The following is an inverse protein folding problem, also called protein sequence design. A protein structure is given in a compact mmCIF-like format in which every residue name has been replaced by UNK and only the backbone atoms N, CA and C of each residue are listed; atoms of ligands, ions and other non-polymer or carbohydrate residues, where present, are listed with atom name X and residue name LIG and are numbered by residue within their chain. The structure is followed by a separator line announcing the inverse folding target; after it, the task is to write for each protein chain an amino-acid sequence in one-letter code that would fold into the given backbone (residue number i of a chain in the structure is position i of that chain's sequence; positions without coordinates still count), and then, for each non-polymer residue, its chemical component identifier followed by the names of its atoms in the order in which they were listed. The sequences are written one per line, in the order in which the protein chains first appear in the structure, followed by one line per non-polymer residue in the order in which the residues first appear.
data_IF_951476397096
#
_entry.id   IF_951476397096
#
_cell.length_a   1.000
_cell.length_b   1.000
_cell.length_c   1.000
_cell.angle_alpha   90.00
_cell.angle_beta   90.00
_cell.angle_gamma   90.00
#
_symmetry.space_group_name_H-M   'P 1'
#
loop_
_entity.id
_entity.type
_entity.pdbx_description
1 polymer ?
#
# COMPACT_ATOMS: atom_id res chain seq x y z
N UNK A 1 -12.96 -13.13 25.39
CA UNK A 1 -11.40 -13.14 25.32
C UNK A 1 -11.46 -12.55 24.01
N UNK A 2 -10.53 -11.11 24.16
CA UNK A 2 -10.34 -10.82 22.74
C UNK A 2 -9.32 -11.63 22.00
N UNK A 3 -9.74 -11.73 20.99
CA UNK A 3 -8.30 -12.46 20.16
C UNK A 3 -7.44 -11.41 19.57
N UNK A 4 -6.35 -12.13 19.43
CA UNK A 4 -4.76 -11.41 19.47
C UNK A 4 -4.73 -10.65 17.86
N UNK A 5 -4.90 -9.22 17.56
CA UNK A 5 -4.92 -8.63 16.32
C UNK A 5 -4.21 -7.71 16.14
N UNK A 6 -3.75 -7.10 14.97
CA UNK A 6 -2.97 -6.26 14.73
C UNK A 6 -4.22 -5.09 14.13
N UNK A 7 -4.30 -3.93 14.39
CA UNK A 7 -5.10 -2.96 14.00
C UNK A 7 -4.60 -2.54 12.69
N UNK A 8 -3.35 -2.53 11.87
CA UNK A 8 -3.49 -2.28 10.83
C UNK A 8 -3.80 -3.58 9.65
N UNK A 9 -3.18 -4.62 9.76
CA UNK A 9 -3.94 -6.18 9.69
C UNK A 9 -5.50 -6.05 9.06
N UNK A 10 -5.94 -5.94 10.33
CA UNK A 10 -7.84 -5.90 10.34
C UNK A 10 -8.49 -4.86 9.09
N UNK A 11 -7.99 -3.96 9.44
CA UNK A 11 -8.46 -2.49 8.41
C UNK A 11 -7.57 -2.60 7.01
N UNK A 12 -6.40 -3.14 6.90
CA UNK A 12 -6.43 -3.59 5.69
C UNK A 12 -6.65 -4.48 4.50
N UNK A 13 -6.93 -5.60 5.91
CA UNK A 13 -8.03 -6.78 4.96
C UNK A 13 -9.53 -6.87 4.47
N UNK A 14 -10.10 -5.14 5.59
CA UNK A 14 -11.54 -4.80 5.32
C UNK A 14 -11.59 -4.16 4.00
N UNK A 15 -10.65 -3.58 3.98
CA UNK A 15 -10.19 -2.33 2.63
C UNK A 15 -9.61 -2.89 1.83
N UNK A 16 -9.43 -4.22 1.22
CA UNK A 16 -8.79 -4.71 0.46
C UNK A 16 -7.35 -4.13 0.03
N UNK A 17 -6.61 -3.97 0.70
CA UNK A 17 -5.17 -3.72 0.67
C UNK A 17 -4.52 -4.76 0.56
N UNK A 18 -3.63 -4.66 -0.57
CA UNK A 18 -2.64 -5.93 -1.00
C UNK A 18 -1.70 -5.96 -0.12
N UNK A 19 -1.71 -7.36 0.23
CA UNK A 19 -0.84 -8.04 1.31
C UNK A 19 1.00 -7.14 1.22
N UNK A 20 0.84 -7.56 -0.27
CA UNK A 20 2.10 -6.64 -0.62
C UNK A 20 2.71 -4.97 -0.27
N UNK A 21 1.53 -4.72 -0.21
CA UNK A 21 1.99 -2.63 0.42
C UNK A 21 1.52 -2.67 2.11
N UNK A 22 1.24 -3.82 2.24
CA UNK A 22 1.17 -3.93 4.14
C UNK A 22 2.24 -3.77 4.64
N UNK A 23 3.64 -3.71 4.88
CA UNK A 23 4.79 -3.30 5.00
C UNK A 23 4.94 -1.91 5.19
N UNK A 24 5.00 -1.51 3.93
CA UNK A 24 5.38 -0.27 3.47
C UNK A 24 4.42 0.57 4.13
N UNK A 25 2.88 0.88 4.35
CA UNK A 25 1.84 1.47 4.31
C UNK A 25 2.30 1.03 5.99
N UNK A 26 2.20 -0.08 6.68
CA UNK A 26 2.27 0.38 8.15
C UNK A 26 3.56 0.70 8.71
N UNK A 27 4.45 0.73 8.41
CA UNK A 27 5.58 1.61 8.78
C UNK A 27 5.43 3.37 8.34
N UNK A 28 4.77 3.56 7.53
CA UNK A 28 4.24 5.00 7.36
C UNK A 28 3.41 5.02 8.67
N UNK A 29 2.20 4.82 8.92
CA UNK A 29 1.34 4.67 9.67
C UNK A 29 1.62 4.76 11.02
N UNK A 30 2.41 3.43 11.30
CA UNK A 30 2.42 2.71 12.53
C UNK A 30 0.94 1.83 12.93
N UNK A 31 1.23 0.72 13.74
CA UNK A 31 -0.04 0.24 14.22
C UNK A 31 0.01 -0.21 15.67
N UNK A 32 -1.05 -0.63 16.25
CA UNK A 32 -1.51 -1.59 17.71
C UNK A 32 -1.82 -2.50 17.15
N UNK A 33 -1.18 -3.49 18.24
CA UNK A 33 -0.73 -4.56 18.41
C UNK A 33 -1.67 -5.39 19.64
N UNK A 34 -2.26 -6.20 19.61
CA UNK A 34 -2.94 -6.61 20.85
C UNK A 34 -2.85 -7.93 21.01
N UNK A 35 -1.93 -8.56 22.04
CA UNK A 35 -1.79 -9.89 22.07
C UNK A 35 -1.71 -10.22 23.58
N UNK A 36 -2.72 -11.43 23.84
CA UNK A 36 -2.13 -11.95 25.41
C UNK A 36 -2.96 -10.93 26.30
N UNK A 37 -4.14 -9.94 25.83
CA UNK A 37 -4.56 -9.21 26.49
C UNK A 37 -3.26 -7.40 27.12
N UNK A 38 -2.01 -7.10 26.39
CA UNK A 38 -1.44 -6.49 26.37
C UNK A 38 -1.47 -5.55 25.34
N UNK A 39 -1.50 -4.66 24.80
CA UNK A 39 -1.34 -2.95 24.07
C UNK A 39 -0.17 -2.94 23.72
N UNK A 40 0.62 -2.69 22.39
CA UNK A 40 1.87 -3.21 21.61
C UNK A 40 1.97 -1.57 21.15
N UNK A 41 2.45 -0.78 21.16
CA UNK A 41 2.48 0.69 20.07
C UNK A 41 3.76 0.27 19.34
N UNK A 42 3.11 0.61 17.92
CA UNK A 42 4.60 0.83 17.02
C UNK A 42 4.20 2.28 16.45
N UNK A 43 4.98 2.67 16.44
CA UNK A 43 5.30 4.50 16.13
C UNK A 43 5.26 4.49 14.26
N UNK A 44 4.75 5.31 13.91
CA UNK A 44 5.21 5.67 12.36
C UNK A 44 6.77 5.73 12.17
N UNK A 45 7.56 5.29 11.31
CA UNK A 45 8.64 5.06 10.86
C UNK A 45 9.40 6.53 10.12
N UNK A 46 7.99 6.67 9.03
CA UNK A 46 8.34 7.98 8.29
C UNK A 46 7.50 9.36 9.19
N UNK A 47 9.06 9.37 9.71
CA UNK A 47 8.61 10.76 11.13
C UNK A 47 9.30 12.05 10.20
N UNK A 48 9.98 12.14 9.15
CA UNK A 48 10.03 12.85 8.87
C UNK A 48 10.12 13.24 7.32
N UNK A 49 10.11 14.52 6.52
CA UNK A 49 10.17 14.47 4.81
C UNK A 49 10.92 13.56 4.24
N UNK A 50 12.37 13.05 4.70
CA UNK A 50 12.86 12.55 3.93
C UNK A 50 12.71 10.90 4.11
N UNK A 51 12.18 10.55 5.32
CA UNK A 51 11.93 8.70 5.49
C UNK A 51 10.90 8.85 4.87
N UNK A 52 9.32 9.64 4.66
CA UNK A 52 8.76 9.96 4.02
C UNK A 52 8.42 9.66 2.65
N UNK A 53 9.67 10.14 1.87
CA UNK A 53 9.81 10.36 -0.11
C UNK A 53 10.55 8.92 0.13
N UNK A 54 11.19 8.15 1.19
CA UNK A 54 11.96 6.90 1.14
C UNK A 54 11.23 5.93 1.17
N UNK A 55 9.81 6.06 1.84
CA UNK A 55 9.06 4.61 1.63
C UNK A 55 8.19 4.94 0.38
N UNK A 56 8.15 6.52 -0.20
CA UNK A 56 7.10 6.52 -0.81
C UNK A 56 7.72 6.20 -2.64
N UNK A 57 9.00 6.78 -2.83
CA UNK A 57 9.86 6.85 -4.18
C UNK A 57 11.05 5.98 -4.37
N UNK A 58 11.43 5.29 -2.78
CA UNK A 58 12.59 4.81 -2.71
C UNK A 58 13.35 5.92 -2.34
N UNK A 59 14.75 5.01 -1.75
CA UNK A 59 15.75 6.05 -1.17
C UNK A 59 16.54 5.35 0.08
N UNK A 60 17.56 5.50 0.78
CA UNK A 60 18.28 5.33 1.70
C UNK A 60 18.06 5.75 2.82
N UNK A 61 18.65 4.87 3.86
CA UNK A 61 18.44 5.68 5.60
C UNK A 61 16.92 5.06 6.09
N UNK A 62 16.05 4.29 4.95
CA UNK A 62 14.84 4.19 5.42
C UNK A 62 14.59 3.05 6.83
N UNK A 63 13.81 2.94 7.70
CA UNK A 63 13.26 1.98 8.58
C UNK A 63 12.15 1.83 8.44
N UNK A 64 11.72 0.01 8.24
CA UNK A 64 10.42 -1.01 7.94
C UNK A 64 10.08 -1.74 8.97
N UNK A 65 9.27 -1.70 9.17
CA UNK A 65 8.72 -2.99 10.04
C UNK A 65 8.43 -3.70 8.93
N UNK A 66 8.48 -4.97 8.77
CA UNK A 66 8.69 -6.16 8.24
C UNK A 66 7.68 -7.50 9.10
N UNK A 67 6.85 -7.85 8.81
CA UNK A 67 5.69 -8.88 8.85
C UNK A 67 6.30 -10.26 8.87
N UNK A 68 6.08 -11.00 9.91
CA UNK A 68 6.61 -12.88 9.50
C UNK A 68 5.65 -13.46 8.34
N UNK A 69 3.93 -13.23 9.13
CA UNK A 69 2.50 -13.85 8.15
C UNK A 69 2.13 -13.00 8.28
N UNK A 70 0.65 -13.02 7.62
CA UNK A 70 -0.34 -11.92 7.33
C UNK A 70 -1.43 -11.15 9.02
N UNK A 71 -0.79 -11.99 9.71
CA UNK A 71 -1.98 -11.58 11.32
C UNK A 71 -0.58 -10.47 11.31
N UNK A 72 0.92 -10.38 11.39
CA UNK A 72 1.63 -9.59 12.01
C UNK A 72 1.75 -9.00 12.92
N UNK A 73 1.42 -10.54 14.04
CA UNK A 73 1.12 -10.03 15.02
C UNK A 73 2.61 -9.36 16.18
N UNK A 74 4.11 -9.72 15.53
CA UNK A 74 5.23 -9.20 16.08
C UNK A 74 6.00 -8.79 14.76
N UNK A 75 5.61 -7.51 14.63
CA UNK A 75 6.33 -6.81 13.58
C UNK A 75 7.66 -6.54 13.61
N UNK A 76 8.55 -6.87 12.98
CA UNK A 76 10.21 -6.74 12.95
C UNK A 76 10.72 -5.39 12.41
N UNK A 77 11.64 -4.52 13.11
CA UNK A 77 11.91 -3.61 12.46
C UNK A 77 13.69 -3.55 12.16
N UNK A 78 13.23 -3.26 11.08
CA UNK A 78 14.52 -3.12 10.31
C UNK A 78 15.10 -1.14 10.17
N UNK A 79 16.38 -1.35 10.01
CA UNK A 79 16.76 0.40 10.12
C UNK A 79 17.89 0.37 9.24
N UNK A 80 18.23 1.62 8.58
CA UNK A 80 18.87 1.90 7.84
C UNK A 80 18.86 1.12 6.77
N UNK A 81 17.96 0.55 6.24
CA UNK A 81 17.80 0.00 4.83
C UNK A 81 17.70 0.77 3.58
N UNK A 82 17.83 0.23 2.39
CA UNK A 82 17.87 1.08 0.88
C UNK A 82 16.89 0.69 0.50
N UNK A 83 15.28 1.28 0.00
CA UNK A 83 14.04 1.36 -0.70
C UNK A 83 14.39 1.11 -1.92
N UNK A 84 14.79 0.31 -2.67
CA UNK A 84 14.46 0.09 -4.28
C UNK A 84 13.31 1.45 -4.86
N UNK A 85 13.32 1.83 -5.81
CA UNK A 85 11.82 3.03 -6.31
C UNK A 85 11.10 1.44 -6.74
N UNK A 86 11.72 -0.21 -7.15
CA UNK A 86 10.71 -1.11 -7.72
C UNK A 86 10.06 -1.42 -6.11
N UNK A 87 10.90 -1.14 -4.98
CA UNK A 87 10.29 -2.01 -3.56
C UNK A 87 9.27 -0.69 -2.77
N UNK A 88 9.59 0.81 -3.47
CA UNK A 88 9.03 1.71 -3.02
C UNK A 88 7.09 1.71 -3.16
N UNK A 89 6.79 2.15 -2.35
CA UNK A 89 5.15 2.31 -2.68
C UNK A 89 4.76 2.80 -4.12
N UNK A 90 5.75 4.02 -4.89
CA UNK A 90 5.23 4.35 -6.16
C UNK A 90 5.43 3.26 -6.97
N UNK A 91 6.59 2.33 -6.57
CA UNK A 91 6.88 1.26 -7.57
C UNK A 91 5.67 -0.26 -7.46
N UNK A 92 5.69 -0.71 -6.11
CA UNK A 92 4.40 -1.38 -6.35
C UNK A 92 3.24 -1.17 -6.82
N UNK A 93 2.88 0.24 -6.84
CA UNK A 93 1.81 0.84 -7.17
C UNK A 93 1.72 0.30 -9.06
N UNK A 94 3.03 0.90 -9.29
CA UNK A 94 3.10 0.89 -10.87
C UNK A 94 2.93 -0.75 -11.30
N UNK A 95 3.75 -1.64 -10.11
CA UNK A 95 3.54 -3.06 -10.64
C UNK A 95 2.66 -3.29 -11.11
N UNK A 96 0.86 -2.76 -9.82
CA UNK A 96 -0.41 -3.18 -9.85
C UNK A 96 -1.01 -2.91 -11.07
N UNK A 97 -0.54 -1.42 -11.27
CA UNK A 97 -1.23 -0.69 -12.60
C UNK A 97 -0.64 -1.91 -14.14
N UNK A 98 0.77 -2.02 -13.81
CA UNK A 98 1.06 -2.64 -15.32
C UNK A 98 0.51 -4.50 -15.16
N UNK A 99 -0.14 -4.88 -14.18
CA UNK A 99 -0.02 -5.87 -13.87
C UNK A 99 -2.31 -6.37 -14.64
N UNK A 100 -2.54 -5.18 -13.93
CA UNK A 100 -4.40 -5.16 -14.49
C UNK A 100 -4.73 -4.49 -16.20
N UNK A 101 -3.35 -4.01 -16.45
CA UNK A 101 -3.52 -3.14 -17.75
C UNK A 101 -3.05 -4.47 -18.85
N UNK A 102 -1.75 -5.65 -18.08
CA UNK A 102 -1.82 -7.04 -19.16
C UNK A 102 -2.77 -7.46 -18.95
N UNK A 103 -3.78 -8.05 -17.71
CA UNK A 103 -5.19 -8.67 -17.60
C UNK A 103 -6.14 -7.90 -18.86
N UNK A 104 -6.55 -6.34 -18.37
CA UNK A 104 -7.13 -6.11 -19.70
C UNK A 104 -6.65 -6.46 -21.06
N UNK A 105 -5.59 -6.40 -21.81
CA UNK A 105 -5.02 -6.67 -22.84
C UNK A 105 -5.43 -8.35 -23.55
N UNK A 106 -5.16 -8.91 -22.13
CA UNK A 106 -5.30 -10.36 -22.46
C UNK A 106 -6.74 -10.97 -22.38
N UNK A 107 -8.00 -9.56 -22.03
CA UNK A 107 -9.31 -10.15 -21.43
C UNK A 107 -9.44 -10.88 -20.24
N UNK A 108 -8.68 -11.24 -19.63
CA UNK A 108 -8.29 -12.00 -18.07
C UNK A 108 -9.15 -11.04 -17.40
N UNK A 109 -9.91 -11.84 -16.61
CA UNK A 109 -10.79 -11.79 -15.16
C UNK A 109 -10.11 -10.83 -14.15
N UNK A 110 -10.43 -9.55 -13.70
CA UNK A 110 -9.84 -9.27 -12.07
C UNK A 110 -10.49 -9.77 -11.31
N UNK A 111 -9.52 -10.26 -10.31
CA UNK A 111 -9.78 -10.66 -9.25
C UNK A 111 -10.45 -9.57 -7.83
N UNK A 112 -10.95 -10.23 -6.62
CA UNK A 112 -11.71 -9.32 -6.33
C UNK A 112 -10.97 -8.27 -5.71
N UNK A 113 -9.41 -8.67 -5.35
CA UNK A 113 -8.91 -7.80 -4.69
C UNK A 113 -7.79 -6.60 -5.82
N UNK A 114 -8.04 -6.87 -6.93
CA UNK A 114 -7.53 -5.96 -7.93
C UNK A 114 -9.29 -4.87 -8.20
N UNK A 115 -9.94 -5.70 -8.51
CA UNK A 115 -11.39 -5.26 -8.35
C UNK A 115 -11.51 -3.65 -7.02
N UNK A 116 -11.29 -4.06 -5.54
CA UNK A 116 -11.11 -3.07 -4.81
C UNK A 116 -10.04 -2.43 -4.74
N UNK A 117 -8.82 -2.53 -5.44
CA UNK A 117 -7.58 -1.71 -5.52
C UNK A 117 -8.44 -0.77 -6.90
N UNK A 118 -8.92 -1.49 -7.56
CA UNK A 118 -9.03 -0.07 -8.86
C UNK A 118 -10.76 0.78 -8.24
N UNK A 119 -11.01 0.09 -7.48
CA UNK A 119 -12.52 0.96 -6.71
C UNK A 119 -11.84 2.35 -5.51
N UNK A 120 -11.02 1.77 -5.15
CA UNK A 120 -10.17 2.96 -3.63
C UNK A 120 -9.55 3.79 -5.14
N UNK A 121 -9.63 4.25 -6.05
CA UNK A 121 -8.86 5.04 -6.42
C UNK A 121 -9.84 5.41 -7.62
N UNK A 122 -10.28 4.56 -8.59
CA UNK A 122 -11.03 5.05 -9.55
C UNK A 122 -12.47 6.14 -9.17
N UNK A 123 -12.65 6.21 -8.40
CA UNK A 123 -13.78 7.37 -8.04
C UNK A 123 -12.67 8.66 -8.09
N UNK A 124 -11.78 8.88 -8.03
CA UNK A 124 -10.59 9.79 -7.76
C UNK A 124 -9.86 9.81 -9.01
N UNK A 125 -9.19 8.95 -9.49
CA UNK A 125 -8.37 8.57 -10.76
C UNK A 125 -8.99 7.71 -11.38
N UNK A 126 -9.82 7.77 -13.14
CA UNK A 126 -9.87 7.55 -13.75
C UNK A 126 -9.17 6.61 -14.40
N UNK A 127 -8.67 4.83 -13.46
CA UNK A 127 -7.76 4.66 -14.11
C UNK A 127 -8.10 3.53 -15.13
N UNK A 128 -9.19 3.35 -15.70
CA UNK A 128 -9.89 2.93 -16.70
C UNK A 128 -9.36 3.49 -18.00
N UNK A 129 -9.90 5.23 -17.73
CA UNK A 129 -9.54 5.82 -18.80
C UNK A 129 -8.49 5.79 -19.55
N UNK A 130 -7.29 5.98 -18.20
CA UNK A 130 -5.90 6.08 -18.81
C UNK A 130 -5.81 4.61 -19.39
N UNK A 131 -5.81 3.36 -18.76
CA UNK A 131 -5.58 2.49 -19.30
C UNK A 131 -6.19 2.12 -20.88
N UNK A 132 -7.13 2.82 -20.90
CA UNK A 132 -7.77 2.25 -22.46
C UNK A 132 -7.04 3.37 -23.37
N UNK A 133 -6.42 4.67 -22.95
CA UNK A 133 -5.92 5.55 -23.59
C UNK A 133 -4.46 5.22 -23.77
N UNK A 134 -3.82 4.45 -23.35
CA UNK A 134 -2.08 3.63 -23.30
C UNK A 134 -2.55 3.31 -24.30
N UNK A 135 -3.56 2.27 -24.26
CA UNK A 135 -3.63 0.67 -25.21
C UNK A 135 -3.89 1.79 -26.57
N UNK A 136 -4.87 2.31 -26.61
CA UNK A 136 -5.56 3.26 -28.15
C UNK A 136 -4.12 3.93 -28.80
N UNK A 137 -3.81 4.50 -27.39
CA UNK A 137 -1.95 5.15 -28.15
C UNK A 137 -0.98 5.18 -28.08
N UNK A 138 -0.44 4.18 -27.75
CA UNK A 138 0.57 3.32 -27.46
C UNK A 138 1.95 3.92 -26.18
N UNK A 139 0.83 5.30 -26.33
CA UNK A 139 1.66 5.94 -25.16
C UNK A 139 1.72 5.47 -23.49
N UNK A 140 2.63 5.61 -22.97
CA UNK A 140 2.71 5.22 -21.64
C UNK A 140 2.95 6.60 -20.15
N UNK A 141 1.80 6.34 -19.76
CA UNK A 141 1.08 7.36 -19.11
C UNK A 141 1.17 7.08 -17.54
N UNK A 142 0.32 5.78 -17.11
CA UNK A 142 0.43 5.16 -16.01
C UNK A 142 1.43 4.91 -15.37
N UNK A 143 3.18 5.28 -15.65
CA UNK A 143 3.93 5.58 -15.39
C UNK A 143 4.60 6.78 -14.64
N UNK A 144 4.09 7.84 -15.56
CA UNK A 144 4.48 9.27 -15.33
C UNK A 144 3.30 9.48 -14.09
N UNK A 145 2.18 8.65 -14.09
CA UNK A 145 1.14 8.86 -12.79
C UNK A 145 0.93 7.88 -11.82
N UNK A 146 2.37 6.67 -11.66
CA UNK A 146 2.30 6.15 -10.63
C UNK A 146 2.50 6.53 -9.85
N UNK A 147 3.18 7.76 -8.79
CA UNK A 147 3.75 8.17 -8.04
C UNK A 147 2.36 9.01 -7.42
N UNK A 148 1.24 9.55 -8.39
CA UNK A 148 0.22 10.53 -8.20
C UNK A 148 -0.90 9.79 -7.49
N UNK A 149 -0.98 8.08 -8.10
CA UNK A 149 -1.80 7.14 -7.46
C UNK A 149 -1.61 7.05 -6.66
N UNK A 150 0.03 6.32 -6.39
CA UNK A 150 0.33 6.02 -5.11
C UNK A 150 0.39 7.19 -3.56
N UNK A 151 0.33 8.41 -3.76
CA UNK A 151 -0.39 9.52 -2.75
C UNK A 151 -1.23 9.37 -2.25
N UNK A 152 -2.44 9.08 -3.79
CA UNK A 152 -3.97 9.09 -3.66
C UNK A 152 -4.21 7.37 -2.93
N UNK A 153 -3.88 6.84 -3.14
CA UNK A 153 -4.05 5.45 -2.86
C UNK A 153 -3.93 5.22 -1.62
N UNK A 154 -2.43 5.87 -1.03
CA UNK A 154 -2.00 6.05 0.46
C UNK A 154 -2.90 6.96 1.31
N UNK A 155 -3.56 8.27 0.66
CA UNK A 155 -4.17 8.97 1.75
C UNK A 155 -5.67 8.10 1.86
N UNK A 156 -6.14 7.73 0.61
CA UNK A 156 -7.67 6.77 1.31
C UNK A 156 -7.17 5.88 2.41
N UNK A 157 -5.97 5.22 1.79
CA UNK A 157 -6.27 4.00 2.64
C UNK A 157 -5.97 4.70 4.31
N UNK A 158 -5.36 5.49 4.29
CA UNK A 158 -4.84 6.29 5.86
C UNK A 158 -6.27 6.71 6.14
N UNK A 159 -7.24 7.69 5.30
CA UNK A 159 -8.25 7.80 5.47
C UNK A 159 -9.16 6.96 6.54
N UNK A 160 -9.66 6.08 5.40
CA UNK A 160 -10.24 4.26 6.04
C UNK A 160 -9.48 4.16 6.96
N UNK A 161 -8.42 3.81 7.73
CA UNK A 161 -8.07 3.29 8.65
C UNK A 161 -8.06 4.08 10.16
N UNK A 162 -8.17 5.43 9.82
CA UNK A 162 -8.54 6.55 10.56
C UNK A 162 -9.95 6.63 11.01
N UNK A 163 -10.82 6.75 10.34
CA UNK A 163 -12.18 7.43 10.43
C UNK A 163 -12.52 5.55 10.78
N UNK A 164 -12.38 4.55 10.62
CA UNK A 164 -13.07 2.99 11.07
C UNK A 164 -12.59 2.82 12.70
N UNK A 165 -11.46 3.48 12.88
CA UNK A 165 -10.78 3.59 14.21
C UNK A 165 -11.66 4.27 15.75
N UNK A 166 -12.47 5.22 14.81
CA UNK A 166 -13.51 6.34 15.86
C UNK A 166 -14.30 5.89 15.87
#
# INVERSE_FOLDING_TARGET
MLDDYNIFTKAAAKVGIPSNMHDSIMSMTGTIVVTNNNVHFYDSLAQDEKSWISHLKGGESASIYSCDNVSCLHPSLRRNITISPEQSYAGKAKQQLTNLKKKFDYNTEFSNHEIAFLSSIGDIFPIYDYIILEYISGVTILDSSSELIASYTLVQHLKEVITENT
#
